data_IF_448395565663
#
_entry.id   IF_448395565663
#
_cell.length_a   1.000
_cell.length_b   1.000
_cell.length_c   1.000
_cell.angle_alpha   90.00
_cell.angle_beta   90.00
_cell.angle_gamma   90.00
#
_symmetry.space_group_name_H-M   'P 1'
#
loop_
_entity.id
_entity.type
_entity.pdbx_description
1 polymer ?
#
# COMPACT_ATOMS: atom_id res chain seq x y z
N UNK A 1 -23.76 63.01 2.21
CA UNK A 1 -24.63 62.09 3.18
C UNK A 1 -26.01 61.60 2.65
N UNK A 2 -25.42 60.19 2.39
CA UNK A 2 -25.01 58.98 2.97
C UNK A 2 -26.58 58.36 3.32
N UNK A 3 -26.61 57.02 2.47
CA UNK A 3 -27.41 56.11 2.90
C UNK A 3 -27.32 54.77 2.08
N UNK A 4 -25.95 54.21 1.77
CA UNK A 4 -25.75 53.16 1.06
C UNK A 4 -25.19 52.09 2.29
N UNK A 5 -25.56 52.02 3.67
CA UNK A 5 -24.88 51.01 4.17
C UNK A 5 -25.65 50.01 4.38
N UNK A 6 -25.08 49.34 3.32
CA UNK A 6 -25.20 47.77 3.41
C UNK A 6 -24.57 46.96 4.49
N UNK A 7 -25.23 46.81 5.76
CA UNK A 7 -24.99 46.14 6.80
C UNK A 7 -23.72 45.17 6.03
N UNK A 8 -22.50 44.92 6.57
CA UNK A 8 -21.47 43.98 6.24
C UNK A 8 -21.62 42.88 7.49
N UNK A 9 -22.53 41.77 7.75
CA UNK A 9 -22.59 40.98 8.63
C UNK A 9 -21.66 40.09 9.16
N UNK A 10 -20.67 40.55 9.59
CA UNK A 10 -19.49 39.96 10.28
C UNK A 10 -19.89 38.64 11.34
N UNK A 11 -19.86 37.61 11.28
CA UNK A 11 -20.26 36.67 11.78
C UNK A 11 -19.48 35.39 12.50
N UNK A 12 -19.36 35.55 14.02
CA UNK A 12 -18.81 34.56 15.06
C UNK A 12 -18.00 33.54 14.19
N UNK A 13 -17.30 32.65 14.98
CA UNK A 13 -16.76 31.17 14.75
C UNK A 13 -17.96 30.39 14.40
N UNK A 14 -18.38 30.87 15.67
CA UNK A 14 -19.63 29.66 16.06
C UNK A 14 -20.90 30.03 14.97
N UNK A 15 -21.30 31.21 14.56
CA UNK A 15 -22.13 30.98 13.71
C UNK A 15 -21.90 30.96 12.38
N UNK A 16 -20.25 31.67 12.02
CA UNK A 16 -19.86 30.67 10.50
C UNK A 16 -19.99 29.34 10.38
N UNK A 17 -19.31 28.79 11.68
CA UNK A 17 -19.63 27.35 11.23
C UNK A 17 -20.30 26.73 11.37
N UNK A 18 -21.65 27.35 12.00
CA UNK A 18 -23.56 26.58 11.75
C UNK A 18 -23.72 27.09 10.17
N UNK A 19 -23.47 28.16 9.97
CA UNK A 19 -23.85 28.43 7.93
C UNK A 19 -23.32 27.71 7.54
N UNK A 20 -21.96 27.62 7.14
CA UNK A 20 -21.46 26.78 6.73
C UNK A 20 -21.66 25.07 6.45
N UNK A 21 -21.93 24.35 7.71
CA UNK A 21 -21.95 23.03 8.34
C UNK A 21 -20.74 22.46 8.50
N UNK A 22 -19.80 23.43 9.30
CA UNK A 22 -18.37 23.42 9.47
C UNK A 22 -18.19 23.18 10.74
N UNK A 23 -17.56 22.36 11.47
CA UNK A 23 -17.19 23.25 13.37
C UNK A 23 -16.19 23.98 13.37
N UNK A 24 -16.15 24.28 14.55
CA UNK A 24 -15.63 25.42 15.14
C UNK A 24 -14.23 24.90 14.71
N UNK A 25 -13.62 23.78 15.50
CA UNK A 25 -12.66 23.03 14.86
C UNK A 25 -12.13 23.36 13.61
N UNK A 26 -12.85 22.91 12.88
CA UNK A 26 -12.80 22.57 11.08
C UNK A 26 -12.16 24.34 10.87
N UNK A 27 -12.76 25.35 11.04
CA UNK A 27 -12.57 27.09 10.90
C UNK A 27 -10.96 26.94 11.35
N UNK A 28 -10.68 26.68 12.81
CA UNK A 28 -9.64 26.24 13.24
C UNK A 28 -8.18 26.04 12.34
N UNK A 29 -8.56 24.96 12.26
CA UNK A 29 -7.79 24.12 11.20
C UNK A 29 -7.60 24.80 9.84
N UNK A 30 -8.50 25.06 9.43
CA UNK A 30 -8.38 25.92 8.08
C UNK A 30 -7.46 27.30 7.83
N UNK A 31 -7.66 27.70 9.51
CA UNK A 31 -7.05 29.06 9.54
C UNK A 31 -5.41 28.72 9.71
N UNK A 32 -5.26 27.53 10.59
CA UNK A 32 -3.30 26.84 10.95
C UNK A 32 -3.40 26.16 9.51
N UNK A 33 -3.95 26.16 8.59
CA UNK A 33 -3.43 26.05 6.78
C UNK A 33 -3.40 26.95 6.11
N UNK A 34 -3.58 28.51 6.28
CA UNK A 34 -3.31 28.98 6.10
C UNK A 34 -4.63 29.68 4.91
N UNK A 35 -5.56 29.15 4.74
CA UNK A 35 -6.60 29.09 3.85
C UNK A 35 -7.31 29.77 4.21
N UNK A 36 -7.77 30.23 5.18
CA UNK A 36 -8.75 31.58 5.50
C UNK A 36 -7.85 32.69 6.39
N UNK A 37 -7.75 33.94 6.86
CA UNK A 37 -7.21 34.51 7.70
C UNK A 37 -8.47 35.34 8.24
N UNK A 38 -9.27 35.39 9.21
CA UNK A 38 -10.37 35.82 9.70
C UNK A 38 -9.96 37.13 10.56
N UNK A 39 -11.09 38.05 10.16
CA UNK A 39 -10.07 39.50 10.44
C UNK A 39 -10.49 38.96 12.46
N UNK A 40 -10.27 39.93 13.14
CA UNK A 40 -9.76 40.08 14.82
C UNK A 40 -10.75 41.29 15.24
N UNK A 41 -11.18 41.53 16.11
CA UNK A 41 -11.89 42.41 16.83
C UNK A 41 -10.84 42.86 17.92
N UNK A 42 -10.80 44.03 18.58
CA UNK A 42 -9.99 44.68 19.61
C UNK A 42 -9.67 43.45 20.66
N UNK A 43 -10.97 43.02 20.85
CA UNK A 43 -10.60 41.43 22.13
C UNK A 43 -10.28 40.42 21.94
N UNK A 44 -9.65 40.22 20.49
CA UNK A 44 -9.02 39.05 20.30
C UNK A 44 -10.14 37.98 19.90
N UNK A 45 -11.53 38.47 19.52
CA UNK A 45 -12.52 37.49 18.49
C UNK A 45 -12.27 37.37 17.34
N UNK A 46 -12.17 36.46 16.41
CA UNK A 46 -12.53 36.02 15.12
C UNK A 46 -14.03 36.71 14.33
N UNK A 47 -13.76 37.09 13.45
CA UNK A 47 -14.72 37.57 12.76
C UNK A 47 -14.96 36.92 11.21
N UNK A 48 -16.05 36.93 10.43
CA UNK A 48 -15.74 35.90 9.57
C UNK A 48 -17.19 36.66 8.24
N UNK A 49 -16.40 37.70 7.65
CA UNK A 49 -17.18 38.26 6.86
C UNK A 49 -17.77 37.57 5.10
N UNK A 50 -18.06 38.19 4.24
CA UNK A 50 -18.34 37.32 2.60
C UNK A 50 -17.73 37.05 2.56
N UNK A 51 -16.79 37.90 2.25
CA UNK A 51 -14.78 37.42 1.69
C UNK A 51 -14.49 35.90 2.27
N UNK A 52 -14.65 35.88 3.63
CA UNK A 52 -14.03 34.46 4.14
C UNK A 52 -14.85 33.54 4.06
N UNK A 53 -16.16 34.23 3.90
CA UNK A 53 -17.30 33.12 3.33
C UNK A 53 -16.93 32.29 1.98
N UNK A 54 -17.14 33.50 1.16
CA UNK A 54 -16.37 33.03 -0.22
C UNK A 54 -15.57 31.88 -0.14
N UNK A 55 -14.42 32.44 0.66
CA UNK A 55 -13.03 31.64 0.86
C UNK A 55 -13.23 29.80 1.17
N UNK A 56 -13.97 30.08 2.57
CA UNK A 56 -14.58 28.73 2.73
C UNK A 56 -15.17 27.70 1.93
N UNK A 57 -16.12 28.29 0.94
CA UNK A 57 -17.44 27.76 -0.01
C UNK A 57 -15.88 27.24 -1.06
N UNK A 58 -15.15 28.09 -1.66
CA UNK A 58 -13.82 27.74 -2.68
C UNK A 58 -13.50 26.28 -1.27
N UNK A 59 -12.65 26.91 -0.41
CA UNK A 59 -11.74 25.29 0.26
C UNK A 59 -13.13 24.22 -0.07
N UNK A 60 -14.22 24.49 0.57
CA UNK A 60 -15.02 23.00 0.08
C UNK A 60 -15.57 22.44 -1.11
N UNK A 61 -15.50 22.93 -2.08
CA UNK A 61 -15.80 22.50 -3.47
C UNK A 61 -14.24 21.95 -3.74
N UNK A 62 -13.23 22.62 -3.63
CA UNK A 62 -11.90 21.59 -3.86
C UNK A 62 -12.13 20.53 -2.65
N UNK A 63 -12.23 20.77 -1.47
CA UNK A 63 -12.59 19.25 -0.64
C UNK A 63 -13.23 18.70 -1.03
N UNK A 64 -14.33 18.82 -1.49
CA UNK A 64 -15.46 17.90 -1.94
C UNK A 64 -15.01 17.33 -3.28
N UNK A 65 -13.52 17.68 -4.18
CA UNK A 65 -13.22 17.09 -5.31
C UNK A 65 -11.84 16.18 -4.79
N UNK A 66 -11.61 15.98 -3.45
CA UNK A 66 -10.64 14.99 -2.68
C UNK A 66 -9.57 15.52 -2.28
N UNK A 67 -9.06 17.25 -3.00
CA UNK A 67 -7.90 17.58 -2.44
C UNK A 67 -7.83 18.15 -0.90
N UNK A 68 -6.39 17.88 -0.57
CA UNK A 68 -5.96 17.96 0.77
C UNK A 68 -6.06 19.36 1.55
N UNK A 69 -6.27 19.60 2.56
CA UNK A 69 -6.40 21.17 2.91
C UNK A 69 -4.96 21.90 2.84
N UNK A 70 -3.40 21.07 3.04
CA UNK A 70 -2.16 21.51 2.26
C UNK A 70 -2.44 21.75 0.83
N UNK A 71 -3.09 21.17 0.21
CA UNK A 71 -2.95 21.39 -1.46
C UNK A 71 -3.96 22.14 -1.65
N UNK A 72 -5.02 21.91 -1.44
CA UNK A 72 -5.83 23.77 -1.08
C UNK A 72 -5.18 25.21 -1.35
N UNK A 73 -4.28 24.87 0.29
CA UNK A 73 -3.72 26.03 0.42
C UNK A 73 -2.86 26.71 -0.87
N UNK A 74 -1.95 25.03 -1.39
CA UNK A 74 -1.00 25.78 -2.85
C UNK A 74 -1.67 26.25 -3.42
N UNK A 75 -2.65 25.48 -4.13
CA UNK A 75 -3.69 25.74 -4.83
C UNK A 75 -4.39 27.31 -5.23
N UNK A 76 -4.48 27.68 -3.73
CA UNK A 76 -5.07 28.96 -3.75
C UNK A 76 -4.21 30.26 -3.31
N UNK A 77 -2.85 29.97 -3.43
CA UNK A 77 -1.84 30.50 -3.78
C UNK A 77 -1.47 31.45 -5.18
N UNK A 78 -1.74 30.66 -5.76
CA UNK A 78 -1.51 30.88 -7.36
C UNK A 78 -1.04 30.05 -8.11
N UNK A 79 -2.00 29.43 -9.48
CA UNK A 79 -2.10 29.88 -10.79
C UNK A 79 -3.09 28.94 -11.43
N UNK A 80 -4.33 29.51 -12.06
CA UNK A 80 -5.66 28.76 -12.63
C UNK A 80 -5.17 27.85 -13.62
N UNK A 81 -4.19 27.94 -14.27
CA UNK A 81 -3.21 26.94 -14.89
C UNK A 81 -3.14 25.52 -14.43
N UNK A 82 -2.77 25.25 -12.57
CA UNK A 82 -2.44 24.31 -11.91
C UNK A 82 -3.95 23.64 -11.49
N UNK A 83 -4.99 24.42 -11.20
CA UNK A 83 -6.17 23.75 -11.25
C UNK A 83 -6.42 23.33 -12.38
N UNK A 84 -6.71 23.57 -13.13
CA UNK A 84 -7.18 23.01 -14.76
C UNK A 84 -6.44 21.93 -14.94
N UNK A 85 -5.14 21.88 -15.14
CA UNK A 85 -3.98 20.45 -15.09
C UNK A 85 -4.13 19.29 -13.65
N UNK A 86 -4.38 20.05 -12.41
CA UNK A 86 -5.11 18.81 -11.37
C UNK A 86 -6.61 18.75 -11.92
N UNK A 87 -7.49 18.99 -12.38
CA UNK A 87 -8.46 18.37 -12.51
C UNK A 87 -8.63 17.48 -13.83
N UNK A 88 -7.86 17.94 -14.57
CA UNK A 88 -7.43 17.11 -15.76
C UNK A 88 -6.46 15.57 -15.09
N UNK A 89 -5.96 15.60 -14.51
CA UNK A 89 -5.34 14.44 -13.93
C UNK A 89 -6.08 13.83 -12.65
N UNK A 90 -7.21 14.53 -12.10
CA UNK A 90 -8.31 13.44 -11.61
C UNK A 90 -8.92 12.88 -12.53
N UNK A 91 -9.77 14.12 -13.27
CA UNK A 91 -10.40 12.76 -14.57
C UNK A 91 -10.04 11.96 -15.17
N UNK A 92 -8.65 11.68 -15.14
CA UNK A 92 -7.76 11.06 -15.90
C UNK A 92 -7.61 9.77 -14.93
N UNK A 93 -7.16 9.79 -13.81
CA UNK A 93 -7.35 8.52 -12.58
C UNK A 93 -8.90 8.31 -12.35
N UNK A 94 -9.63 9.39 -12.32
CA UNK A 94 -11.27 8.77 -12.48
C UNK A 94 -11.52 7.55 -13.56
N UNK A 95 -11.19 8.08 -14.50
CA UNK A 95 -11.55 7.77 -15.97
C UNK A 95 -10.63 6.27 -15.92
N UNK A 96 -9.25 5.81 -15.48
CA UNK A 96 -8.48 5.17 -15.53
C UNK A 96 -9.47 4.12 -14.37
N UNK A 97 -9.75 4.62 -13.32
CA UNK A 97 -10.60 3.62 -11.85
C UNK A 97 -11.81 3.27 -12.61
N UNK A 98 -12.77 3.98 -13.54
CA UNK A 98 -13.60 3.51 -14.31
C UNK A 98 -13.35 2.37 -15.16
N UNK A 99 -12.23 2.48 -16.17
CA UNK A 99 -11.69 1.92 -17.06
C UNK A 99 -11.34 0.10 -16.34
N UNK A 100 -10.50 0.20 -15.10
CA UNK A 100 -10.32 -0.52 -14.31
C UNK A 100 -11.73 -1.63 -13.87
N UNK A 101 -12.65 -0.52 -13.06
CA UNK A 101 -14.03 -1.04 -12.64
C UNK A 101 -14.88 -1.68 -14.03
N UNK A 102 -14.77 -1.09 -15.14
CA UNK A 102 -15.35 -2.01 -16.45
C UNK A 102 -14.55 -3.01 -17.07
N UNK A 103 -13.39 -3.57 -16.38
CA UNK A 103 -12.84 -4.09 -16.70
C UNK A 103 -13.27 -5.56 -16.15
N UNK A 104 -12.94 -4.88 -14.12
CA UNK A 104 -13.24 -5.96 -13.31
C UNK A 104 -15.01 -6.85 -13.32
N UNK A 105 -15.82 -5.48 -14.20
CA UNK A 105 -17.07 -6.20 -14.50
C UNK A 105 -17.24 -6.70 -15.75
N UNK A 106 -17.00 -6.78 -16.55
CA UNK A 106 -16.45 -7.49 -18.03
C UNK A 106 -15.99 -8.88 -17.58
N UNK A 107 -15.05 -8.88 -16.22
CA UNK A 107 -14.04 -10.05 -16.34
C UNK A 107 -15.38 -10.60 -15.24
N UNK A 108 -16.52 -9.89 -14.33
CA UNK A 108 -17.53 -10.51 -13.40
C UNK A 108 -18.23 -11.38 -14.23
N UNK A 109 -18.72 -10.50 -15.24
CA UNK A 109 -19.88 -10.94 -16.21
C UNK A 109 -19.53 -12.21 -17.23
N UNK A 110 -18.37 -11.82 -17.42
CA UNK A 110 -17.60 -13.40 -18.33
C UNK A 110 -17.46 -14.43 -17.28
N UNK A 111 -17.21 -14.41 -16.51
CA UNK A 111 -16.76 -15.63 -15.29
C UNK A 111 -18.79 -16.22 -14.99
N UNK A 112 -19.78 -15.55 -14.99
CA UNK A 112 -21.20 -15.42 -14.66
C UNK A 112 -22.04 -16.52 -15.47
N UNK A 113 -21.57 -15.57 -17.04
CA UNK A 113 -21.67 -16.33 -18.14
C UNK A 113 -20.99 -18.05 -18.10
N UNK A 114 -20.16 -18.07 -17.88
CA UNK A 114 -19.17 -19.53 -17.43
C UNK A 114 -20.12 -20.29 -16.99
N UNK A 115 -20.55 -19.86 -15.68
CA UNK A 115 -21.24 -20.64 -15.09
C UNK A 115 -22.26 -20.89 -15.18
N UNK A 116 -23.19 -20.25 -15.43
CA UNK A 116 -24.46 -20.18 -16.28
C UNK A 116 -24.91 -21.07 -17.54
N UNK A 117 -23.29 -21.31 -18.80
CA UNK A 117 -23.30 -22.58 -19.57
C UNK A 117 -22.66 -23.35 -19.16
N UNK A 118 -22.36 -23.86 -17.38
CA UNK A 118 -22.19 -25.03 -16.51
C UNK A 118 -20.44 -25.38 -17.24
N UNK A 119 -19.63 -24.21 -17.49
CA UNK A 119 -18.61 -24.46 -17.78
C UNK A 119 -17.50 -24.49 -16.45
N UNK A 120 -16.93 -25.02 -16.12
CA UNK A 120 -15.97 -24.82 -15.06
C UNK A 120 -14.99 -23.80 -15.06
N UNK A 121 -14.88 -22.95 -13.92
CA UNK A 121 -14.21 -22.19 -13.83
C UNK A 121 -12.95 -21.93 -13.10
N UNK A 122 -11.79 -21.79 -13.93
CA UNK A 122 -10.59 -22.12 -13.83
C UNK A 122 -9.75 -20.75 -12.80
N UNK A 123 -8.60 -21.37 -12.12
CA UNK A 123 -8.26 -20.55 -11.37
C UNK A 123 -7.54 -19.01 -12.06
N UNK A 124 -7.43 -19.37 -13.44
CA UNK A 124 -6.46 -18.08 -14.33
C UNK A 124 -7.60 -17.27 -14.35
N UNK A 125 -8.86 -17.55 -14.15
CA UNK A 125 -10.39 -16.78 -14.40
C UNK A 125 -10.42 -16.12 -12.72
N UNK A 126 -10.26 -16.60 -11.59
CA UNK A 126 -10.23 -16.16 -10.40
C UNK A 126 -9.29 -15.26 -10.12
N UNK A 127 -8.22 -15.38 -10.54
CA UNK A 127 -6.62 -15.05 -10.65
C UNK A 127 -6.93 -13.64 -11.15
N UNK A 128 -7.34 -13.57 -12.28
CA UNK A 128 -7.69 -11.86 -13.30
C UNK A 128 -8.80 -11.22 -12.47
N UNK A 129 -9.77 -11.93 -11.39
CA UNK A 129 -10.65 -11.57 -11.48
C UNK A 129 -10.65 -10.86 -9.83
N UNK A 130 -9.24 -11.69 -9.49
CA UNK A 130 -8.82 -11.10 -8.23
C UNK A 130 -7.51 -9.83 -8.22
N UNK A 131 -7.20 -10.06 -9.74
CA UNK A 131 -6.04 -8.63 -9.57
C UNK A 131 -7.10 -7.54 -10.48
N UNK A 132 -8.01 -8.04 -11.00
CA UNK A 132 -9.13 -6.42 -11.72
C UNK A 132 -9.68 -5.96 -10.12
N UNK A 133 -10.21 -6.80 -9.07
CA UNK A 133 -11.01 -6.76 -7.78
C UNK A 133 -10.39 -5.86 -6.81
N UNK A 134 -8.50 -6.30 -6.66
CA UNK A 134 -8.25 -6.36 -5.22
C UNK A 134 -7.60 -4.71 -5.19
N UNK A 135 -7.66 -3.93 -5.91
CA UNK A 135 -7.26 -2.32 -6.41
C UNK A 135 -8.41 -1.25 -5.83
N UNK A 136 -9.59 -1.42 -5.06
CA UNK A 136 -10.38 -1.20 -4.40
C UNK A 136 -10.12 -1.35 -3.03
N UNK A 137 -9.36 -0.97 -2.19
CA UNK A 137 -9.80 0.26 -1.07
C UNK A 137 -8.03 0.37 -0.07
N UNK A 138 -8.11 1.44 0.05
CA UNK A 138 -7.18 2.09 1.30
C UNK A 138 -7.44 3.56 1.41
N UNK A 139 -8.16 4.42 1.62
CA UNK A 139 -8.87 5.83 1.49
C UNK A 139 -7.96 6.18 0.44
N UNK A 140 -9.29 6.81 -0.33
CA UNK A 140 -9.31 6.53 -2.29
C UNK A 140 -8.55 8.04 -2.85
N UNK A 141 -7.95 9.17 -1.78
CA UNK A 141 -7.13 9.89 -2.46
C UNK A 141 -5.60 9.47 -1.86
N UNK A 142 -4.96 9.29 -0.83
CA UNK A 142 -3.98 9.17 -0.84
C UNK A 142 -2.92 8.24 -1.63
N UNK A 143 -3.48 7.00 -1.62
CA UNK A 143 -2.69 6.19 -2.73
C UNK A 143 -2.48 6.75 -4.26
N UNK A 144 -3.71 7.26 -4.94
CA UNK A 144 -3.40 7.76 -6.01
C UNK A 144 -2.69 8.49 -6.27
N UNK A 145 -2.61 9.60 -5.15
CA UNK A 145 -1.68 10.39 -5.39
C UNK A 145 -0.28 10.63 -4.88
N UNK A 146 0.31 9.64 -3.39
CA UNK A 146 1.20 8.84 -3.71
C UNK A 146 2.04 8.23 -5.14
N UNK A 147 1.09 7.46 -5.84
CA UNK A 147 1.37 6.70 -7.07
C UNK A 147 2.04 7.61 -8.01
N UNK A 148 0.92 8.67 -8.01
CA UNK A 148 1.29 10.07 -9.19
C UNK A 148 3.24 10.57 -8.21
N UNK A 149 3.33 10.81 -7.40
CA UNK A 149 4.34 11.30 -6.92
C UNK A 149 5.55 10.40 -6.91
N UNK A 150 5.21 9.31 -6.63
CA UNK A 150 6.34 7.87 -7.41
C UNK A 150 6.41 7.88 -8.22
N UNK A 151 5.60 8.01 -9.53
CA UNK A 151 5.77 7.83 -11.05
C UNK A 151 6.61 9.07 -11.45
N UNK A 152 6.41 10.04 -10.92
CA UNK A 152 6.83 11.67 -11.45
C UNK A 152 7.81 11.35 -12.06
N UNK A 153 8.82 11.63 -12.86
CA UNK A 153 10.19 11.88 -13.59
C UNK A 153 10.93 12.92 -12.46
N UNK A 154 12.17 11.89 -11.94
CA UNK A 154 12.57 11.82 -10.92
C UNK A 154 14.12 12.62 -11.51
N UNK A 155 15.25 13.22 -11.15
CA UNK A 155 15.71 14.03 -11.52
C UNK A 155 17.40 13.51 -10.39
N UNK A 156 18.15 12.85 -10.79
CA UNK A 156 19.03 12.65 -9.33
C UNK A 156 19.79 14.21 -9.68
N UNK A 157 20.02 14.42 -8.18
CA UNK A 157 20.49 15.49 -7.51
C UNK A 157 21.85 15.27 -6.83
N UNK A 158 23.77 15.67 -7.36
CA UNK A 158 24.63 15.57 -6.72
C UNK A 158 24.50 15.68 -5.13
N UNK A 159 24.87 15.14 -4.34
CA UNK A 159 25.52 15.19 -3.04
C UNK A 159 26.63 14.47 -2.64
N UNK A 160 26.84 14.80 -1.48
CA UNK A 160 28.16 14.33 -0.54
C UNK A 160 27.91 12.92 -0.49
N UNK A 161 28.46 11.96 -1.45
CA UNK A 161 28.63 10.51 -1.46
C UNK A 161 28.96 9.37 -0.34
N UNK A 162 29.82 10.30 0.80
CA UNK A 162 30.51 10.31 1.84
C UNK A 162 29.55 9.34 2.75
N UNK A 163 28.28 9.38 3.26
CA UNK A 163 27.15 9.42 3.75
C UNK A 163 26.73 8.03 3.47
N UNK A 164 26.90 7.83 2.20
CA UNK A 164 26.07 6.48 1.76
C UNK A 164 26.79 5.21 2.86
N UNK A 165 27.97 5.45 3.69
CA UNK A 165 28.30 4.66 5.00
C UNK A 165 27.13 4.70 5.86
N UNK A 166 26.74 5.83 6.14
CA UNK A 166 25.96 5.52 7.53
C UNK A 166 24.63 5.05 6.53
N UNK A 167 23.79 4.79 5.51
CA UNK A 167 22.79 4.15 4.96
C UNK A 167 22.74 2.64 4.40
N UNK A 168 24.42 2.45 5.13
CA UNK A 168 24.79 0.94 4.74
C UNK A 168 24.26 0.10 5.69
N UNK A 169 24.01 -1.14 5.51
CA UNK A 169 23.18 -2.05 6.16
C UNK A 169 22.55 -3.01 6.00
N UNK A 170 21.29 -3.44 6.69
CA UNK A 170 20.17 -4.35 7.18
C UNK A 170 18.91 -3.66 7.91
N UNK A 171 17.99 -3.76 6.84
CA UNK A 171 17.05 -3.26 7.60
C UNK A 171 15.64 -4.41 7.72
N UNK A 172 14.63 -4.65 8.72
CA UNK A 172 13.69 -5.28 8.53
C UNK A 172 12.49 -4.63 7.79
N UNK A 173 11.45 -5.00 7.41
CA UNK A 173 10.28 -4.68 6.19
C UNK A 173 9.56 -5.12 6.72
N UNK A 174 8.40 -4.50 7.18
CA UNK A 174 6.99 -4.39 8.16
C UNK A 174 7.20 -5.83 9.32
N UNK A 175 8.01 -6.16 9.58
CA UNK A 175 8.32 -6.84 10.79
C UNK A 175 7.93 -8.46 10.40
N UNK A 176 7.74 -8.90 9.22
CA UNK A 176 7.26 -10.46 9.41
C UNK A 176 8.64 -11.27 8.80
N UNK A 177 9.47 -10.81 9.06
CA UNK A 177 11.05 -10.90 8.64
C UNK A 177 11.53 -10.89 7.14
N UNK A 178 11.22 -10.32 6.76
CA UNK A 178 11.70 -9.84 5.44
C UNK A 178 12.61 -8.67 5.48
N UNK A 179 13.86 -8.68 4.64
CA UNK A 179 15.21 -7.85 5.05
C UNK A 179 14.58 -7.36 4.04
N UNK A 180 15.63 -5.98 3.53
CA UNK A 180 15.81 -5.04 3.19
C UNK A 180 17.58 -4.34 3.40
N UNK A 181 17.78 -4.65 2.12
CA UNK A 181 20.03 -4.49 2.57
C UNK A 181 20.14 -3.30 2.02
N UNK A 182 20.88 -2.65 1.86
CA UNK A 182 21.88 -1.53 1.81
C UNK A 182 23.03 -1.72 1.05
N UNK A 183 23.57 -1.13 0.32
CA UNK A 183 25.25 -1.38 0.14
C UNK A 183 25.62 -0.59 -0.24
N UNK A 184 26.89 -0.32 -0.89
CA UNK A 184 27.58 0.93 -1.40
C UNK A 184 28.73 -0.33 -1.85
N UNK A 185 28.88 0.38 -3.49
CA UNK A 185 29.79 0.06 -3.72
C UNK A 185 30.58 1.48 -4.96
N UNK A 186 31.80 1.60 -4.89
CA UNK A 186 32.12 2.61 -6.24
C UNK A 186 31.33 3.75 -6.11
N UNK A 187 31.32 4.34 -4.91
CA UNK A 187 30.93 5.34 -4.76
C UNK A 187 29.00 5.64 -5.12
N UNK A 188 28.51 4.53 -5.19
CA UNK A 188 27.10 3.98 -5.87
C UNK A 188 26.76 3.24 -4.35
N UNK A 189 25.43 3.87 -4.48
CA UNK A 189 24.16 3.02 -3.01
C UNK A 189 23.28 2.06 -4.43
N UNK A 190 23.26 0.68 -3.38
CA UNK A 190 22.33 -0.30 -3.81
C UNK A 190 21.62 -0.50 -2.76
N UNK A 191 20.28 -1.35 -3.54
CA UNK A 191 19.29 -1.64 -2.13
C UNK A 191 18.80 -2.81 -3.04
N UNK A 192 18.51 -3.73 -1.93
CA UNK A 192 17.46 -5.37 -2.72
C UNK A 192 17.34 -6.14 -1.34
N UNK A 193 15.80 -6.19 -1.53
CA UNK A 193 14.78 -7.05 -0.93
C UNK A 193 15.52 -8.20 -0.86
N UNK A 194 15.61 -9.37 0.35
CA UNK A 194 16.50 -10.30 0.63
C UNK A 194 15.48 -11.37 -0.62
N UNK A 195 16.45 -12.32 -1.74
CA UNK A 195 15.80 -12.88 -3.03
C UNK A 195 15.52 -12.44 -3.78
N UNK A 196 15.80 -11.20 -3.79
CA UNK A 196 15.69 -10.19 -4.75
C UNK A 196 17.27 -9.74 -5.88
N UNK A 197 17.06 -9.22 -7.10
CA UNK A 197 18.25 -8.83 -6.79
C UNK A 197 18.59 -7.41 -6.59
N UNK A 198 19.66 -6.89 -6.27
CA UNK A 198 19.91 -5.86 -6.30
C UNK A 198 19.92 -4.41 -7.57
N UNK A 199 19.23 -3.56 -7.38
CA UNK A 199 19.38 -2.65 -7.51
C UNK A 199 19.74 -1.09 -7.61
N UNK A 200 20.52 -0.27 -8.04
CA UNK A 200 20.84 1.27 -7.75
C UNK A 200 20.02 2.20 -7.61
N UNK A 201 20.45 2.80 -6.45
CA UNK A 201 19.41 3.91 -6.09
C UNK A 201 20.27 5.31 -6.44
N UNK A 202 19.24 6.27 -6.94
CA UNK A 202 20.23 7.75 -6.88
C UNK A 202 19.59 8.57 -6.16
N UNK A 203 20.32 9.40 -5.69
CA UNK A 203 19.84 10.45 -4.72
C UNK A 203 19.08 11.79 -5.27
N UNK A 204 17.69 11.99 -4.81
CA UNK A 204 17.29 13.38 -5.19
C UNK A 204 17.24 14.35 -3.80
N UNK A 205 17.70 14.05 -2.70
CA UNK A 205 18.41 14.61 -1.57
C UNK A 205 19.55 13.96 -0.31
N UNK A 206 19.57 14.71 0.56
CA UNK A 206 20.58 13.66 1.38
C UNK A 206 19.86 12.79 2.03
N UNK A 207 19.11 12.34 2.07
CA UNK A 207 17.74 11.41 2.82
C UNK A 207 17.34 10.71 1.86
N UNK A 208 17.13 11.08 0.43
CA UNK A 208 15.85 10.56 -0.80
C UNK A 208 16.29 10.41 -1.97
N UNK A 209 16.21 8.80 -2.07
CA UNK A 209 16.96 8.49 -3.13
C UNK A 209 15.68 7.86 -4.09
N UNK A 210 15.93 7.28 -5.31
CA UNK A 210 14.98 6.91 -6.35
C UNK A 210 15.29 5.75 -6.89
N UNK A 211 15.05 5.27 -7.44
CA UNK A 211 15.30 4.13 -8.74
C UNK A 211 14.89 4.50 -10.08
N UNK A 212 16.14 4.25 -11.19
CA UNK A 212 15.58 4.62 -11.93
C UNK A 212 15.04 3.83 -12.97
N UNK A 213 15.13 2.12 -12.87
CA UNK A 213 14.29 1.17 -13.45
C UNK A 213 12.69 0.96 -13.17
N UNK A 214 12.33 0.97 -11.79
CA UNK A 214 11.48 0.83 -11.34
C UNK A 214 11.02 2.17 -10.61
N UNK A 215 9.73 2.81 -10.42
CA UNK A 215 8.64 4.15 -9.19
C UNK A 215 8.74 3.46 -8.38
N UNK A 216 10.36 3.06 -7.79
CA UNK A 216 10.41 3.25 -5.93
C UNK A 216 10.97 4.06 -5.69
N UNK A 217 11.04 4.48 -4.21
CA UNK A 217 12.00 5.40 -3.64
C UNK A 217 12.10 4.91 -2.29
N UNK A 218 12.96 5.71 -1.58
CA UNK A 218 13.85 5.08 -0.33
C UNK A 218 14.09 6.56 -0.14
N UNK A 219 13.67 6.63 1.57
CA UNK A 219 13.86 7.87 2.24
C UNK A 219 14.82 7.35 3.77
N UNK A 220 15.35 7.68 4.04
CA UNK A 220 16.45 7.14 5.45
C UNK A 220 16.00 8.21 6.01
N UNK A 221 15.71 6.99 7.59
CA UNK A 221 15.06 8.44 8.81
C UNK A 221 16.17 8.05 9.55
N UNK A 222 16.85 9.48 9.85
CA UNK A 222 18.00 9.77 11.31
C UNK A 222 16.96 9.99 12.22
N UNK A 223 17.59 9.21 13.47
CA UNK A 223 17.01 9.46 14.63
C UNK A 223 17.74 10.94 15.68
N UNK A 224 17.37 11.57 16.73
CA UNK A 224 17.71 12.66 17.66
C UNK A 224 19.38 13.03 17.71
N UNK A 225 19.90 11.65 17.48
CA UNK A 225 21.55 11.19 17.61
C UNK A 225 22.24 11.58 16.08
N UNK A 226 21.30 11.81 15.24
CA UNK A 226 21.60 11.96 13.27
C UNK A 226 22.13 10.29 13.35
N UNK A 227 21.81 9.37 14.06
CA UNK A 227 21.99 7.98 12.97
C UNK A 227 20.68 7.67 12.45
N UNK A 228 20.93 7.16 11.13
CA UNK A 228 19.92 6.30 10.29
C UNK A 228 19.76 5.37 11.22
N UNK A 229 18.42 5.38 11.59
CA UNK A 229 17.82 3.77 12.26
C UNK A 229 16.67 3.19 11.54
N UNK A 230 16.31 3.54 10.64
CA UNK A 230 14.86 3.41 9.74
C UNK A 230 14.84 4.01 8.17
N UNK A 231 14.30 3.56 7.44
CA UNK A 231 13.93 3.83 5.91
C UNK A 231 12.69 3.50 5.67
N UNK A 232 12.14 3.95 4.95
CA UNK A 232 10.66 4.27 3.98
C UNK A 232 10.96 3.64 2.74
N UNK A 233 10.35 2.67 2.49
CA UNK A 233 10.02 1.97 0.95
C UNK A 233 8.74 2.60 0.33
N UNK A 234 8.96 3.36 -0.94
CA UNK A 234 7.47 4.17 -1.12
C UNK A 234 7.07 3.38 -2.59
N UNK A 235 6.39 2.37 -2.89
CA UNK A 235 6.05 2.05 -4.34
C UNK A 235 4.51 1.69 -4.33
N UNK A 236 4.21 1.95 -5.59
CA UNK A 236 2.80 1.81 -5.81
C UNK A 236 2.01 2.14 -4.87
N UNK A 237 1.39 3.96 -4.67
CA UNK A 237 1.17 4.10 -3.60
C UNK A 237 1.42 3.62 -1.90
N UNK A 238 2.15 2.70 -1.72
CA UNK A 238 2.30 2.05 -0.29
C UNK A 238 3.14 2.48 -0.01
N UNK A 239 3.72 2.96 1.70
CA UNK A 239 5.11 3.29 1.86
C UNK A 239 5.33 1.95 3.32
N UNK A 240 6.01 1.47 3.26
CA UNK A 240 6.58 0.42 4.29
C UNK A 240 7.57 0.61 5.06
N UNK A 241 7.75 1.05 6.11
CA UNK A 241 8.69 1.31 7.38
C UNK A 241 9.83 0.28 7.64
N UNK A 242 10.68 0.14 7.08
CA UNK A 242 11.96 -1.12 6.99
C UNK A 242 12.67 -0.42 8.36
N UNK A 243 13.16 -0.71 9.77
CA UNK A 243 13.76 -0.86 10.89
C UNK A 243 15.11 -1.54 10.90
N UNK A 244 15.92 -0.48 11.02
CA UNK A 244 17.29 -1.08 10.91
C UNK A 244 17.86 -2.15 12.02
N UNK A 245 18.27 -3.15 11.51
CA UNK A 245 18.69 -4.66 12.46
C UNK A 245 20.15 -4.86 12.37
N UNK A 246 20.30 -5.35 13.39
CA UNK A 246 21.87 -6.14 13.46
C UNK A 246 22.00 -7.39 11.67
N UNK A 247 23.28 -6.96 11.30
CA UNK A 247 22.90 -7.33 9.73
C UNK A 247 23.64 -8.39 9.84
N UNK A 248 24.11 -9.46 11.12
CA UNK A 248 24.37 -10.50 11.29
C UNK A 248 23.32 -11.55 11.37
N UNK A 249 22.09 -10.68 11.83
CA UNK A 249 20.58 -10.83 11.51
C UNK A 249 19.96 -11.57 10.04
N UNK A 250 20.07 -10.38 9.45
CA UNK A 250 19.70 -10.33 8.36
C UNK A 250 20.52 -11.48 7.23
N UNK A 251 22.00 -11.33 7.40
CA UNK A 251 22.62 -12.52 6.64
C UNK A 251 22.58 -13.85 6.87
N UNK A 252 21.98 -14.21 8.32
CA UNK A 252 22.14 -15.53 8.62
C UNK A 252 20.77 -15.75 7.60
N UNK A 253 19.61 -14.94 7.97
CA UNK A 253 18.58 -14.89 7.37
C UNK A 253 18.64 -15.01 6.02
N UNK A 254 19.30 -14.46 4.61
CA UNK A 254 19.62 -14.88 3.69
C UNK A 254 20.52 -15.89 3.59
N UNK A 255 21.56 -16.44 4.01
CA UNK A 255 22.19 -17.32 3.92
C UNK A 255 21.31 -18.39 3.84
N UNK A 256 20.09 -18.61 5.24
CA UNK A 256 19.08 -19.76 5.05
C UNK A 256 18.51 -19.99 4.35
N UNK A 257 18.01 -18.95 3.46
CA UNK A 257 16.93 -18.98 2.61
C UNK A 257 17.56 -19.46 1.17
N UNK A 258 19.06 -19.14 0.81
CA UNK A 258 19.91 -19.86 0.00
C UNK A 258 20.15 -21.25 -0.45
N UNK A 259 20.92 -21.49 1.28
CA UNK A 259 20.89 -23.06 1.76
C UNK A 259 19.31 -23.83 0.90
N UNK A 260 18.14 -23.09 1.83
CA UNK A 260 16.79 -23.81 1.55
C UNK A 260 16.10 -23.95 0.05
N UNK A 261 16.67 -23.26 -1.24
CA UNK A 261 16.73 -23.04 -2.02
C UNK A 261 17.49 -24.17 -2.45
N UNK A 262 19.07 -23.38 -2.66
CA UNK A 262 20.00 -25.00 -2.71
C UNK A 262 19.66 -26.34 -2.57
N UNK A 263 19.76 -26.85 -1.50
CA UNK A 263 19.56 -27.66 -1.05
C UNK A 263 17.90 -28.20 -1.05
N UNK A 264 16.87 -27.64 -1.51
CA UNK A 264 15.49 -27.93 -1.35
C UNK A 264 15.11 -28.37 0.07
N UNK A 265 15.34 -27.56 0.90
CA UNK A 265 14.76 -27.59 1.96
C UNK A 265 13.89 -26.75 2.19
N UNK A 266 12.71 -27.24 2.95
CA UNK A 266 11.32 -26.32 3.82
C UNK A 266 11.83 -26.09 4.85
N UNK A 267 11.35 -25.06 5.33
CA UNK A 267 11.16 -24.07 6.36
C UNK A 267 10.49 -25.56 7.52
N UNK A 268 11.29 -25.39 8.96
CA UNK A 268 10.77 -26.16 9.26
C UNK A 268 9.68 -26.24 9.88
N UNK A 269 9.06 -27.39 10.02
CA UNK A 269 7.40 -27.47 10.61
C UNK A 269 6.46 -26.73 9.24
N UNK A 270 6.62 -26.57 8.06
CA UNK A 270 6.06 -25.93 7.27
C UNK A 270 5.31 -27.38 6.67
N UNK A 271 5.52 -28.34 6.20
CA UNK A 271 5.05 -29.38 5.75
C UNK A 271 3.68 -29.86 6.64
N UNK A 272 3.56 -29.96 8.48
CA UNK A 272 3.32 -30.39 8.92
C UNK A 272 2.26 -29.06 9.48
N UNK A 273 2.17 -27.98 8.94
CA UNK A 273 1.60 -26.63 9.15
C UNK A 273 0.65 -26.62 7.76
N UNK A 274 1.47 -26.98 6.48
CA UNK A 274 0.05 -27.33 5.42
C UNK A 274 -0.91 -28.42 5.67
N UNK A 275 -0.32 -29.30 5.99
CA UNK A 275 -1.34 -30.69 6.23
C UNK A 275 -2.57 -30.61 7.29
N UNK A 276 -1.99 -29.49 8.71
CA UNK A 276 -3.13 -29.15 8.85
C UNK A 276 -4.18 -28.34 8.71
N UNK A 277 -3.37 -27.44 7.53
CA UNK A 277 -4.22 -25.99 7.16
C UNK A 277 -4.93 -26.60 6.48
N UNK A 278 -4.62 -27.64 5.37
CA UNK A 278 -5.87 -28.20 4.40
C UNK A 278 -6.83 -29.39 5.39
N UNK A 279 -6.23 -30.10 6.36
CA UNK A 279 -7.70 -30.85 6.62
C UNK A 279 -8.31 -30.19 7.66
N UNK A 280 -8.12 -28.74 8.38
CA UNK A 280 -8.84 -27.08 8.69
C UNK A 280 -10.15 -27.04 7.71
N UNK A 281 -9.29 -26.86 6.39
CA UNK A 281 -10.36 -26.05 5.14
C UNK A 281 -11.15 -27.42 4.63
N UNK A 282 -10.40 -28.11 4.65
CA UNK A 282 -11.43 -29.55 4.32
C UNK A 282 -12.57 -29.83 5.15
N UNK A 283 -12.50 -29.58 6.70
CA UNK A 283 -13.60 -29.77 7.97
C UNK A 283 -14.42 -27.57 7.29
N UNK A 284 -14.06 -27.55 7.14
CA UNK A 284 -14.73 -25.88 7.00
C UNK A 284 -14.16 -24.84 7.83
N UNK A 285 -13.14 -25.31 8.75
CA UNK A 285 -13.25 -24.80 10.18
C UNK A 285 -11.67 -24.18 10.22
N UNK A 286 -11.25 -23.59 9.17
CA UNK A 286 -9.72 -22.94 8.93
C UNK A 286 -9.36 -21.92 10.28
N UNK A 287 -8.24 -22.59 10.81
CA UNK A 287 -7.70 -21.22 11.60
C UNK A 287 -7.20 -20.02 11.24
N UNK A 288 -8.16 -19.00 11.36
CA UNK A 288 -7.55 -17.66 11.04
C UNK A 288 -6.25 -16.72 11.77
N UNK A 289 -6.71 -17.55 13.26
CA UNK A 289 -6.24 -17.08 14.08
C UNK A 289 -4.53 -17.09 14.31
N UNK A 290 -4.02 -18.41 12.83
CA UNK A 290 -2.73 -18.40 12.79
C UNK A 290 -2.17 -17.99 11.84
N UNK A 291 -3.14 -16.98 10.83
CA UNK A 291 -2.83 -16.01 9.87
C UNK A 291 -2.50 -14.84 10.10
N UNK A 292 -1.61 -14.41 9.38
CA UNK A 292 -1.60 -12.82 9.42
C UNK A 292 -2.96 -11.85 9.31
N UNK A 293 -3.02 -10.97 9.88
CA UNK A 293 -4.30 -10.29 10.05
C UNK A 293 -4.79 -10.21 8.35
N UNK A 294 -4.06 -9.58 7.47
CA UNK A 294 -4.04 -9.12 5.78
C UNK A 294 -4.73 -10.83 5.27
N UNK A 295 -4.11 -11.81 5.80
CA UNK A 295 -4.14 -12.91 5.28
C UNK A 295 -5.44 -14.04 5.82
N UNK A 296 -6.22 -13.43 7.05
CA UNK A 296 -6.99 -14.03 7.44
C UNK A 296 -8.55 -13.20 6.97
N UNK A 297 -8.25 -12.28 6.88
CA UNK A 297 -9.42 -11.57 5.75
C UNK A 297 -9.40 -11.75 5.04
N UNK A 298 -8.50 -12.29 3.73
CA UNK A 298 -8.44 -12.86 2.64
C UNK A 298 -8.89 -13.78 2.16
N UNK A 299 -8.61 -15.29 3.35
CA UNK A 299 -9.09 -15.74 3.76
C UNK A 299 -10.28 -16.49 4.07
N UNK A 300 -10.84 -15.52 5.06
CA UNK A 300 -12.42 -15.50 4.96
C UNK A 300 -13.12 -14.77 4.07
N UNK A 301 -13.01 -14.53 3.27
CA UNK A 301 -13.45 -14.03 2.16
C UNK A 301 -13.53 -14.71 0.95
N UNK A 302 -12.74 -16.10 1.48
CA UNK A 302 -12.94 -16.77 0.15
C UNK A 302 -13.01 -18.44 0.41
N UNK A 303 -13.49 -18.52 1.48
CA UNK A 303 -14.16 -19.74 2.83
C UNK A 303 -14.57 -19.85 1.79
N UNK A 304 -15.99 -20.44 0.82
CA UNK A 304 -16.60 -21.13 0.52
C UNK A 304 -16.16 -21.52 -0.70
N UNK A 305 -15.48 -20.60 -1.87
CA UNK A 305 -14.85 -21.08 -3.02
C UNK A 305 -13.74 -22.33 -2.30
N UNK A 306 -12.71 -21.77 -1.85
CA UNK A 306 -11.84 -22.66 -1.06
C UNK A 306 -12.23 -24.24 -0.23
N UNK A 307 -13.90 -24.09 -0.32
CA UNK A 307 -14.47 -25.02 0.82
C UNK A 307 -14.98 -26.02 -0.45
N UNK A 308 -15.73 -25.42 -1.23
CA UNK A 308 -15.98 -26.01 -2.37
C UNK A 308 -14.72 -26.95 -3.40
N UNK A 309 -14.04 -26.30 -3.81
CA UNK A 309 -12.35 -26.75 -4.53
C UNK A 309 -11.82 -27.68 -3.78
N UNK A 310 -11.53 -27.74 -2.52
CA UNK A 310 -11.32 -28.91 -1.62
C UNK A 310 -12.03 -29.91 -1.56
N UNK A 311 -13.40 -29.63 -1.11
CA UNK A 311 -14.46 -30.63 -1.61
C UNK A 311 -14.70 -31.63 -2.83
N UNK A 312 -14.49 -31.10 -3.99
CA UNK A 312 -14.24 -31.39 -5.23
C UNK A 312 -13.32 -32.26 -5.77
N UNK A 313 -11.57 -32.27 -4.72
CA UNK A 313 -10.47 -32.29 -4.55
C UNK A 313 -10.61 -34.01 -4.01
N UNK A 314 -11.72 -34.33 -2.96
CA UNK A 314 -11.73 -35.10 -1.95
C UNK A 314 -10.39 -35.28 -0.94
N UNK A 315 -10.35 -36.14 -0.01
CA UNK A 315 -9.02 -36.23 0.92
C UNK A 315 -7.56 -36.04 0.52
N UNK A 316 -6.64 -35.48 0.55
CA UNK A 316 -5.21 -35.72 1.16
C UNK A 316 -4.29 -36.96 0.96
N UNK A 317 -4.47 -37.65 -0.06
CA UNK A 317 -3.57 -38.67 -0.03
C UNK A 317 -2.15 -38.85 -0.51
N UNK A 318 -1.26 -37.49 -0.78
CA UNK A 318 -0.28 -37.37 -0.65
C UNK A 318 -0.01 -35.81 -0.36
N UNK A 319 1.65 -35.73 -0.03
CA UNK A 319 1.86 -34.12 -0.18
C UNK A 319 3.75 -34.17 0.02
N UNK A 320 4.20 -34.01 -1.14
CA UNK A 320 5.65 -33.97 -1.32
C UNK A 320 5.83 -32.39 -1.32
N UNK A 321 6.97 -32.04 -0.98
CA UNK A 321 8.01 -30.75 -1.04
C UNK A 321 8.59 -30.54 -2.92
N UNK A 322 8.27 -29.27 -3.43
CA UNK A 322 9.07 -29.57 -5.08
C UNK A 322 10.24 -28.72 -4.44
N UNK A 323 9.73 -27.50 -3.63
CA UNK A 323 11.38 -26.35 -3.33
C UNK A 323 10.66 -25.23 -2.92
N UNK A 324 11.73 -23.94 -2.69
CA UNK A 324 11.57 -22.74 -2.15
C UNK A 324 11.62 -21.64 -3.78
N UNK A 325 10.12 -20.74 -3.40
CA UNK A 325 9.95 -19.81 -4.04
C UNK A 325 11.17 -18.90 -3.91
N UNK A 326 11.12 -17.52 -4.72
CA UNK A 326 12.35 -16.90 -5.20
C UNK A 326 12.06 -15.58 -3.63
N UNK A 327 11.06 -15.58 -3.33
CA UNK A 327 10.49 -14.97 -2.07
C UNK A 327 10.61 -16.13 -0.62
N UNK A 328 11.33 -17.06 -0.90
CA UNK A 328 10.94 -18.18 0.48
C UNK A 328 9.84 -18.76 0.65
N UNK A 329 9.06 -18.59 -0.31
CA UNK A 329 7.61 -19.53 0.26
C UNK A 329 7.70 -21.29 -0.07
N UNK A 330 7.84 -21.94 0.97
CA UNK A 330 7.97 -23.47 0.29
C UNK A 330 6.63 -23.57 -0.15
N UNK A 331 6.89 -24.53 -1.06
CA UNK A 331 5.92 -24.80 -2.39
C UNK A 331 5.66 -26.54 -1.97
N UNK A 332 4.66 -26.97 -2.44
CA UNK A 332 4.52 -28.02 -1.90
C UNK A 332 3.66 -28.55 -3.37
N UNK A 333 3.88 -29.47 -3.49
CA UNK A 333 2.84 -30.59 -4.68
C UNK A 333 1.88 -31.89 -3.76
N UNK A 334 0.43 -31.47 -3.32
CA UNK A 334 -0.78 -32.02 -2.90
C UNK A 334 -1.28 -33.06 -3.34
N UNK A 335 -1.77 -34.27 -3.13
CA UNK A 335 -2.41 -35.21 -4.28
C UNK A 335 -3.38 -35.25 -3.20
N UNK A 336 -4.60 -35.11 -4.01
CA UNK A 336 -5.61 -35.61 -3.39
C UNK A 336 -6.64 -36.50 -4.24
N UNK A 337 -7.62 -37.06 -3.57
CA UNK A 337 -7.98 -38.22 -4.32
C UNK A 337 -8.57 -38.19 -5.65
N UNK A 338 -9.09 -36.67 -6.32
CA UNK A 338 -9.80 -36.69 -7.42
C UNK A 338 -8.82 -35.55 -8.18
N UNK A 339 -7.61 -35.11 -7.69
CA UNK A 339 -6.68 -33.84 -8.21
C UNK A 339 -5.61 -33.81 -7.80
N UNK A 340 -4.36 -33.09 -8.61
CA UNK A 340 -3.52 -32.64 -8.18
C UNK A 340 -3.52 -31.21 -7.88
N UNK A 341 -3.02 -30.81 -6.96
CA UNK A 341 -2.86 -29.44 -6.34
C UNK A 341 -1.13 -29.16 -6.09
N UNK A 342 -0.94 -27.23 -6.48
CA UNK A 342 0.09 -27.03 -6.19
C UNK A 342 0.17 -26.06 -4.73
N UNK A 343 0.64 -26.11 -3.69
CA UNK A 343 0.30 -25.24 -2.60
C UNK A 343 1.40 -24.80 -1.97
N UNK A 344 1.24 -23.23 -2.18
CA UNK A 344 2.90 -22.04 -1.14
C UNK A 344 1.97 -21.87 -0.18
N UNK A 345 3.41 -22.02 0.91
CA UNK A 345 3.47 -21.61 2.52
C UNK A 345 4.62 -20.43 3.09
N UNK A 346 4.47 -19.84 3.88
CA UNK A 346 5.48 -18.91 4.38
C UNK A 346 4.69 -18.74 5.93
N UNK A 347 5.86 -19.00 6.59
CA UNK A 347 5.48 -18.60 8.24
C UNK A 347 6.49 -17.66 8.60
N UNK A 348 5.78 -16.51 9.03
CA UNK A 348 6.41 -15.64 9.38
C UNK A 348 7.25 -15.63 10.64
N UNK A 349 8.20 -14.83 11.49
CA UNK A 349 8.65 -15.13 12.73
C UNK A 349 7.82 -15.16 13.76
N UNK A 350 6.30 -14.85 13.85
CA UNK A 350 5.59 -14.82 15.04
C UNK A 350 4.66 -16.72 15.05
N UNK A 351 5.19 -17.32 14.27
CA UNK A 351 4.68 -18.42 13.50
C UNK A 351 3.24 -18.48 13.31
N UNK A 352 3.19 -17.15 12.68
CA UNK A 352 1.67 -17.08 11.63
C UNK A 352 1.92 -17.35 10.29
N UNK A 353 1.10 -17.87 9.45
CA UNK A 353 1.19 -18.15 8.18
C UNK A 353 1.13 -16.45 7.11
N UNK A 354 1.95 -15.85 6.73
CA UNK A 354 1.94 -14.64 5.95
C UNK A 354 1.87 -14.86 4.98
N UNK A 355 2.02 -15.79 4.08
CA UNK A 355 1.46 -16.42 2.63
C UNK A 355 0.85 -17.82 2.74
N UNK A 356 -0.15 -17.65 2.22
CA UNK A 356 -1.20 -19.57 1.30
C UNK A 356 -1.64 -19.12 0.07
N UNK A 357 -0.91 -20.19 -0.81
CA UNK A 357 -1.95 -19.93 -2.29
C UNK A 357 -2.39 -21.83 -2.55
N UNK A 358 -3.12 -21.88 -3.18
CA UNK A 358 -3.16 -22.94 -3.85
C UNK A 358 -3.44 -23.24 -5.05
N UNK A 359 -2.95 -24.20 -6.44
CA UNK A 359 -3.46 -24.13 -7.56
C UNK A 359 -3.56 -25.61 -7.80
N UNK A 360 -4.85 -26.11 -8.91
CA UNK A 360 -5.10 -26.83 -9.47
C UNK A 360 -4.15 -27.10 -10.51
N UNK A 361 -3.46 -28.62 -10.44
CA UNK A 361 -1.95 -28.63 -11.67
C UNK A 361 -3.14 -29.17 -12.66
N UNK A 362 -2.44 -29.28 -13.80
CA UNK A 362 -3.15 -29.71 -15.18
C UNK A 362 -3.17 -31.19 -15.38
#
# INVERSE_FOLDING_TARGET
MDDRAKTETWLTAADCARRIGLSVRALRLYEQHGLIVPRRTGKTWRLYGPDEIARLNEVLALKSLGFSLARIAELLKGHPTDLGRLLDMQRDTLNETRQRAERGLATIDAVQAKMAAGVAISIDDLTMLARESTMADASTDTIPWRRYEQNRPRTEVPIDTTIYADYAGAYELGGDGTYYFVTTRDGRLFTRVIGQADLEIFPESETGFFMKVLPVQVTFIRDADGRVNSLVHHQGGVEIRAVRVDAAVAQRAEAELERRKREKIPQAGSEATLRRVIAESLRGEPDYGRMSPVLAELARAQKDLVAQELKSAGPLTGLSFRGVGQSGVDVFNATFENAGMEWGLMVGRDGRITTLYFRRLP
#
